data_IF_229627411556
#
_entry.id   IF_229627411556
#
_cell.length_a   1.000
_cell.length_b   1.000
_cell.length_c   1.000
_cell.angle_alpha   90.00
_cell.angle_beta   90.00
_cell.angle_gamma   90.00
#
_symmetry.space_group_name_H-M   'P 1'
#
loop_
_entity.id
_entity.type
_entity.pdbx_description
1 polymer ?
#
# COMPACT_ATOMS: atom_id res chain seq x y z
N UNK A 1 -9.06 -12.26 10.46
CA UNK A 1 -8.81 -10.84 10.48
C UNK A 1 -7.50 -10.46 9.56
N UNK A 2 -6.41 -9.38 8.79
CA UNK A 2 -5.80 -9.22 8.48
C UNK A 2 -4.97 -8.66 9.63
N UNK A 3 -3.96 -8.71 9.41
CA UNK A 3 -2.74 -8.29 9.77
C UNK A 3 -1.75 -7.15 8.92
N UNK A 4 -2.00 -5.99 9.63
CA UNK A 4 -1.44 -4.32 9.23
C UNK A 4 -0.29 -3.86 10.08
N UNK A 5 0.46 -3.84 9.46
CA UNK A 5 1.95 -3.29 9.75
C UNK A 5 1.37 -1.50 9.15
N UNK A 6 1.22 -0.38 10.30
CA UNK A 6 1.07 0.80 9.96
C UNK A 6 2.74 1.52 10.19
N UNK A 7 3.25 2.39 9.22
CA UNK A 7 4.31 3.03 9.06
C UNK A 7 4.09 4.40 9.01
N UNK A 8 3.31 5.20 10.40
CA UNK A 8 3.47 6.52 10.31
C UNK A 8 4.61 7.60 10.64
N UNK A 9 6.00 6.79 11.13
CA UNK A 9 6.85 7.63 11.48
C UNK A 9 7.30 8.72 10.63
N UNK A 10 7.84 10.19 11.08
CA UNK A 10 8.35 11.03 10.74
C UNK A 10 9.91 10.79 9.70
N UNK A 11 9.74 9.96 8.96
CA UNK A 11 10.93 9.36 8.25
C UNK A 11 10.46 9.72 6.74
N UNK A 12 11.91 10.42 6.01
CA UNK A 12 11.67 10.33 4.57
C UNK A 12 11.05 8.81 3.86
N UNK A 13 9.86 9.14 2.33
CA UNK A 13 9.34 8.15 2.13
C UNK A 13 9.76 6.69 1.38
N UNK A 14 11.65 7.24 1.09
CA UNK A 14 12.53 6.30 0.38
C UNK A 14 13.03 5.21 1.69
N UNK A 15 12.94 5.89 2.97
CA UNK A 15 13.65 4.80 4.11
C UNK A 15 12.37 4.16 4.39
N UNK A 16 11.47 4.72 4.69
CA UNK A 16 10.06 4.14 4.84
C UNK A 16 9.64 2.25 3.68
N UNK A 17 10.11 3.03 2.47
CA UNK A 17 9.71 1.68 1.46
C UNK A 17 10.96 0.63 1.68
N UNK A 18 12.23 0.67 1.64
CA UNK A 18 13.45 0.20 2.17
C UNK A 18 13.06 -0.83 3.48
N UNK A 19 12.85 -0.63 4.17
CA UNK A 19 12.07 -0.80 5.58
C UNK A 19 11.46 -1.90 4.84
N UNK A 20 9.85 -1.27 4.09
CA UNK A 20 8.52 -2.27 4.06
C UNK A 20 9.39 -3.53 3.33
N UNK A 21 10.14 -2.79 2.30
CA UNK A 21 10.63 -3.95 1.06
C UNK A 21 11.53 -5.07 1.51
N UNK A 22 12.27 -4.47 2.81
CA UNK A 22 12.88 -5.78 3.43
C UNK A 22 12.16 -6.85 4.41
N UNK A 23 11.00 -5.94 5.21
CA UNK A 23 10.39 -6.81 6.03
C UNK A 23 9.30 -7.73 4.94
N UNK A 24 9.45 -7.51 3.81
CA UNK A 24 8.89 -8.36 2.57
C UNK A 24 7.55 -8.34 2.86
N UNK A 25 6.78 -7.21 3.14
CA UNK A 25 4.90 -6.96 3.19
C UNK A 25 4.85 -7.60 1.80
N UNK A 26 3.52 -8.53 1.38
CA UNK A 26 3.37 -8.82 -0.07
C UNK A 26 2.42 -8.07 -0.45
N UNK A 27 1.14 -7.28 0.42
CA UNK A 27 0.85 -6.35 -0.46
C UNK A 27 0.81 -4.92 0.49
N UNK A 28 1.47 -3.77 -0.15
CA UNK A 28 1.72 -2.46 0.28
C UNK A 28 0.52 -1.29 -0.34
N UNK A 29 0.21 -0.41 0.79
CA UNK A 29 -0.91 0.75 0.68
C UNK A 29 0.36 1.61 1.03
N UNK A 30 0.50 2.88 -0.27
CA UNK A 30 0.83 3.95 0.15
C UNK A 30 -0.19 5.09 -0.30
N UNK A 31 -0.29 5.84 1.19
CA UNK A 31 -1.17 6.84 1.44
C UNK A 31 0.11 8.36 1.02
N UNK A 32 -0.40 9.15 -0.19
CA UNK A 32 0.53 10.39 -0.23
C UNK A 32 -0.38 11.37 -0.71
N UNK A 33 -0.21 12.56 0.22
CA UNK A 33 -0.89 13.98 -0.56
C UNK A 33 -1.20 13.76 -1.70
N UNK A 34 -0.29 13.98 -2.98
CA UNK A 34 -0.71 14.23 -4.47
C UNK A 34 -1.88 13.32 -4.80
N UNK A 35 -2.14 11.93 -4.59
CA UNK A 35 -3.17 11.44 -4.96
C UNK A 35 -4.29 11.10 -3.93
N UNK A 36 -4.41 11.49 -2.61
CA UNK A 36 -5.48 11.79 -1.98
C UNK A 36 -6.26 13.23 -2.57
N UNK A 37 -5.19 13.82 -3.11
CA UNK A 37 -6.34 15.10 -3.68
C UNK A 37 -7.16 14.54 -4.83
N UNK A 38 -6.61 13.13 -5.24
CA UNK A 38 -7.62 12.65 -6.52
C UNK A 38 -8.45 11.81 -5.77
N UNK A 39 -9.26 11.14 -4.47
CA UNK A 39 -9.36 10.30 -3.82
C UNK A 39 -8.40 8.90 -4.34
N UNK A 40 -7.43 9.17 -4.32
CA UNK A 40 -6.84 7.76 -5.24
C UNK A 40 -5.65 7.18 -4.13
N UNK A 41 -5.50 5.75 -3.81
CA UNK A 41 -4.33 5.33 -3.08
C UNK A 41 -3.39 4.44 -3.94
N UNK A 42 -1.84 4.89 -3.96
CA UNK A 42 -1.40 3.56 -4.55
C UNK A 42 -1.42 2.16 -3.70
N UNK A 43 -1.64 0.99 -4.52
CA UNK A 43 -1.61 -0.02 -4.23
C UNK A 43 -0.69 -0.92 -5.21
N UNK A 44 0.61 -2.27 -4.10
CA UNK A 44 1.71 -2.79 -4.75
C UNK A 44 1.81 -3.80 -4.43
N UNK A 45 1.87 -4.52 -4.63
CA UNK A 45 2.00 -6.05 -4.89
C UNK A 45 3.34 -6.83 -5.38
N UNK A 46 4.05 -7.45 -4.17
CA UNK A 46 5.48 -7.60 -3.78
C UNK A 46 5.50 -8.38 -5.16
N UNK A 47 4.50 -9.62 -5.43
CA UNK A 47 5.17 -10.53 -6.63
C UNK A 47 4.72 -10.52 -8.04
N UNK A 48 4.32 -9.42 -8.10
CA UNK A 48 4.12 -8.93 -9.91
C UNK A 48 5.03 -7.25 -10.08
N UNK A 49 5.24 -6.93 -8.82
CA UNK A 49 6.08 -5.34 -9.10
C UNK A 49 5.40 -4.06 -9.43
N UNK A 50 4.08 -4.71 -9.90
CA UNK A 50 3.41 -3.60 -10.54
C UNK A 50 2.51 -2.51 -9.56
N UNK A 51 2.66 -1.50 -9.66
CA UNK A 51 1.38 -0.60 -9.25
C UNK A 51 0.22 -0.23 -9.66
N UNK A 52 -0.75 -0.12 -8.59
CA UNK A 52 -2.25 0.17 -9.21
C UNK A 52 -2.79 1.67 -8.19
N UNK A 53 -3.23 2.53 -9.07
CA UNK A 53 -4.04 3.51 -8.54
C UNK A 53 -5.65 2.98 -8.14
N UNK A 54 -5.85 3.21 -7.26
CA UNK A 54 -7.74 2.64 -6.96
C UNK A 54 -7.95 3.78 -5.40
N UNK A 55 -9.29 3.63 -6.08
CA UNK A 55 -9.94 4.91 -4.89
C UNK A 55 -9.82 4.61 -3.76
N UNK A 56 -9.93 5.68 -3.19
CA UNK A 56 -9.95 5.18 -1.31
C UNK A 56 -11.26 4.61 -1.06
N UNK A 57 -12.37 4.86 -1.57
CA UNK A 57 -13.52 4.25 -1.39
C UNK A 57 -13.41 2.33 -1.63
N UNK A 58 -12.45 2.04 -2.55
CA UNK A 58 -12.78 0.59 -3.03
C UNK A 58 -11.51 0.11 -2.39
N UNK A 59 -10.58 0.57 -2.24
CA UNK A 59 -9.30 -0.30 -1.44
C UNK A 59 -9.04 -1.85 -0.82
N UNK A 60 -10.15 -1.40 0.31
CA UNK A 60 -11.00 -2.69 0.99
C UNK A 60 -11.08 -3.52 0.24
N UNK A 61 -12.36 -3.12 -0.34
CA UNK A 61 -12.86 -4.62 -0.73
C UNK A 61 -11.47 -5.15 -1.92
N UNK A 62 -10.60 -4.30 -3.13
CA UNK A 62 -10.11 -4.72 -3.50
C UNK A 62 -8.63 -5.54 -2.94
N UNK A 63 -8.13 -4.89 -1.76
CA UNK A 63 -7.26 -6.01 -0.79
C UNK A 63 -7.94 -7.39 -0.47
N UNK A 64 -9.07 -6.98 -0.22
CA UNK A 64 -9.29 -8.80 0.67
C UNK A 64 -9.67 -9.45 -0.52
N UNK A 65 -10.08 -8.88 -1.81
CA UNK A 65 -9.92 -10.51 -3.11
C UNK A 65 -8.71 -10.66 -3.25
N UNK A 66 -7.54 -9.43 -3.63
CA UNK A 66 -6.27 -10.02 -3.72
C UNK A 66 -5.79 -10.74 -2.29
N UNK A 67 -5.61 -10.85 -1.16
CA UNK A 67 -5.19 -11.71 -0.35
C UNK A 67 -5.93 -13.25 -0.73
N UNK A 68 -6.98 -13.42 -0.88
CA UNK A 68 -7.97 -14.14 -0.91
C UNK A 68 -7.73 -15.08 -2.04
N UNK A 69 -7.23 -14.69 -3.11
CA UNK A 69 -6.77 -14.99 -4.45
C UNK A 69 -5.53 -16.09 -4.38
#
# INVERSE_FOLDING_TARGET
GIEVLLDDRKERPGVMFADMELIGIPHTIVLGDRNLDNDDIEYKYRRNGEKQLIKTGDIVEYLVKQIKG
#
